data_IF_613158585630
#
_entry.id   IF_613158585630
#
_cell.length_a   1.000
_cell.length_b   1.000
_cell.length_c   1.000
_cell.angle_alpha   90.00
_cell.angle_beta   90.00
_cell.angle_gamma   90.00
#
_symmetry.space_group_name_H-M   'P 1'
#
loop_
_entity.id
_entity.type
_entity.pdbx_description
1 polymer ?
#
# COMPACT_ATOMS: atom_id res chain seq x y z
N UNK A 1 9.86 3.68 -13.26
CA UNK A 1 10.71 4.67 -12.19
C UNK A 1 9.71 4.17 -10.35
N UNK A 2 10.89 3.88 -9.94
CA UNK A 2 10.77 3.32 -8.81
C UNK A 2 10.64 4.28 -7.72
N UNK A 3 10.15 4.96 -7.35
CA UNK A 3 9.87 6.04 -6.53
C UNK A 3 10.74 5.42 -4.51
N UNK A 4 10.55 4.30 -4.81
CA UNK A 4 10.57 3.80 -3.16
C UNK A 4 11.50 2.40 -3.36
N UNK A 5 12.96 2.57 -2.29
CA UNK A 5 13.47 1.14 -2.34
C UNK A 5 13.21 0.16 -1.11
N UNK A 6 13.61 -0.73 -1.35
CA UNK A 6 13.22 -2.00 -0.06
C UNK A 6 13.65 -1.14 1.20
N UNK A 7 12.62 -1.39 2.30
CA UNK A 7 13.11 -0.96 3.34
C UNK A 7 13.10 0.22 3.75
N UNK A 8 12.13 1.00 2.83
CA UNK A 8 12.49 2.41 2.62
C UNK A 8 10.59 2.61 3.40
N UNK A 9 10.28 3.77 4.24
CA UNK A 9 8.60 3.44 4.92
C UNK A 9 8.15 4.73 3.84
N UNK A 10 7.03 3.89 3.50
CA UNK A 10 5.68 4.45 2.78
C UNK A 10 4.05 4.76 3.72
N UNK A 11 3.39 5.90 3.30
CA UNK A 11 2.63 6.08 3.79
C UNK A 11 1.13 5.70 3.05
N UNK A 12 -0.16 5.33 3.53
CA UNK A 12 -0.95 5.28 2.55
C UNK A 12 -1.36 6.27 1.59
N UNK A 13 -1.20 6.22 0.05
CA UNK A 13 -1.58 7.00 -0.64
C UNK A 13 0.12 7.57 -1.02
N UNK A 14 0.78 7.10 -0.74
CA UNK A 14 2.50 7.09 -1.31
C UNK A 14 3.11 6.18 -2.34
N UNK A 15 3.58 7.33 -3.60
CA UNK A 15 3.28 6.52 -5.17
C UNK A 15 4.66 5.63 -4.59
N UNK A 16 4.47 3.93 -5.10
CA UNK A 16 5.75 3.23 -5.09
C UNK A 16 6.58 3.06 -6.45
N UNK A 17 6.06 3.39 -7.48
CA UNK A 17 6.13 3.29 -8.94
C UNK A 17 5.56 3.71 -9.99
N UNK A 18 6.07 4.09 -10.97
CA UNK A 18 5.60 4.47 -12.23
C UNK A 18 5.59 3.71 -13.63
N UNK A 19 4.64 3.59 -14.07
CA UNK A 19 5.41 2.56 -14.92
C UNK A 19 4.78 3.38 -16.53
N UNK A 20 5.87 3.84 -17.47
CA UNK A 20 5.48 4.35 -18.72
C UNK A 20 5.74 2.93 -20.15
N UNK A 21 4.95 3.79 -20.93
CA UNK A 21 4.43 2.36 -21.95
C UNK A 21 4.37 4.15 -23.04
N UNK A 22 4.99 3.77 -24.51
CA UNK A 22 4.75 4.88 -25.92
C UNK A 22 3.62 4.55 -26.64
N UNK A 23 2.94 3.21 -25.80
CA UNK A 23 1.48 2.87 -26.15
C UNK A 23 0.81 2.14 -25.09
N UNK A 24 -0.57 2.67 -25.58
CA UNK A 24 -1.68 2.39 -24.73
C UNK A 24 -2.11 0.96 -24.49
N UNK A 25 -1.85 0.06 -25.21
CA UNK A 25 -1.78 -1.24 -24.60
C UNK A 25 -1.33 -1.79 -24.02
N UNK A 26 0.20 -1.24 -24.56
CA UNK A 26 1.03 -1.97 -23.58
C UNK A 26 1.24 -1.51 -22.06
N UNK A 27 0.49 0.05 -21.73
CA UNK A 27 0.35 0.38 -20.19
C UNK A 27 -0.54 -0.21 -19.62
N UNK A 28 -2.23 -0.54 -20.26
CA UNK A 28 -2.62 -1.33 -19.81
C UNK A 28 -2.31 -3.03 -19.89
N UNK A 29 -2.09 -3.52 -20.33
CA UNK A 29 -1.19 -5.19 -20.09
C UNK A 29 -0.13 -4.99 -18.85
N UNK A 30 0.89 -4.18 -18.54
CA UNK A 30 1.55 -3.81 -17.72
C UNK A 30 0.77 -3.46 -16.40
N UNK A 31 -0.25 -2.81 -16.08
CA UNK A 31 -0.98 -2.31 -14.96
C UNK A 31 -1.87 -3.68 -15.22
N UNK A 32 -2.28 -4.30 -15.56
CA UNK A 32 -2.50 -5.35 -15.28
C UNK A 32 -2.40 -6.55 -14.09
N UNK A 33 -0.69 -6.75 -15.48
CA UNK A 33 0.13 -7.84 -14.50
C UNK A 33 0.60 -7.62 -13.58
N UNK A 34 0.90 -6.01 -12.84
CA UNK A 34 1.01 -5.35 -12.05
C UNK A 34 0.20 -5.37 -10.67
N UNK A 35 -1.17 -5.57 -11.33
CA UNK A 35 -2.08 -5.80 -10.21
C UNK A 35 -2.11 -7.39 -9.71
N UNK A 36 -1.95 -8.16 -10.64
CA UNK A 36 -2.05 -9.92 -10.27
C UNK A 36 -0.77 -10.36 -9.77
N UNK A 37 0.55 -9.82 -9.82
CA UNK A 37 1.93 -10.22 -9.72
C UNK A 37 2.04 -9.24 -8.58
N UNK A 38 0.98 -8.28 -7.38
CA UNK A 38 1.43 -7.47 -6.59
C UNK A 38 3.18 -7.71 -6.24
N UNK A 39 3.85 -7.13 -7.29
CA UNK A 39 5.08 -7.02 -7.16
C UNK A 39 6.37 -6.26 -5.89
N UNK A 40 5.57 -5.70 -5.01
CA UNK A 40 5.52 -4.88 -3.88
C UNK A 40 4.72 -5.39 -2.86
N UNK A 41 5.67 -5.90 -1.89
CA UNK A 41 5.23 -6.13 -0.59
C UNK A 41 5.24 -4.75 0.19
N UNK A 42 3.91 -3.94 1.23
CA UNK A 42 4.41 -3.26 2.06
C UNK A 42 3.97 -3.99 3.22
N UNK A 43 4.97 -3.97 4.36
CA UNK A 43 4.62 -5.13 5.47
C UNK A 43 4.82 -3.50 6.74
N UNK A 44 4.05 -3.42 7.83
CA UNK A 44 4.04 -2.82 9.18
C UNK A 44 3.29 -3.89 9.99
N UNK A 45 4.21 -2.94 11.52
CA UNK A 45 3.85 -3.36 12.48
C UNK A 45 2.40 -2.78 12.91
N UNK A 46 1.68 -3.81 13.47
CA UNK A 46 0.52 -3.73 14.32
C UNK A 46 0.84 -3.40 15.37
N UNK A 47 0.64 -2.43 15.85
CA UNK A 47 1.49 -2.58 17.19
C UNK A 47 0.38 -2.31 18.52
N UNK A 48 -0.93 -2.02 18.66
CA UNK A 48 -1.95 -3.02 18.95
C UNK A 48 -3.45 -2.63 18.04
N UNK A 49 -4.39 -3.69 18.16
CA UNK A 49 -5.65 -2.99 17.84
C UNK A 49 -6.20 -2.87 18.95
N UNK A 50 -6.23 -1.18 19.27
CA UNK A 50 -7.02 -1.08 20.44
C UNK A 50 -8.45 -1.47 20.68
N UNK A 51 -9.09 -2.55 21.20
CA UNK A 51 -10.53 -2.12 21.01
C UNK A 51 -11.11 -1.44 21.50
N UNK A 52 -12.28 -0.64 20.74
CA UNK A 52 -12.35 0.41 20.65
C UNK A 52 -13.28 0.48 21.96
N UNK A 53 -12.86 1.87 23.01
CA UNK A 53 -13.18 1.84 24.14
C UNK A 53 -14.98 1.78 24.63
N UNK A 54 -15.32 0.59 25.20
CA UNK A 54 -16.55 -0.29 25.30
C UNK A 54 -16.32 -0.42 26.83
N UNK A 55 -15.19 0.32 27.00
CA UNK A 55 -15.35 0.63 29.19
C UNK A 55 -15.07 1.83 29.62
N UNK A 56 -15.35 2.61 29.24
CA UNK A 56 -15.62 3.89 30.27
C UNK A 56 -17.25 4.35 30.16
N UNK A 57 -17.82 3.66 30.35
CA UNK A 57 -19.32 4.01 30.96
C UNK A 57 -19.17 4.06 32.67
N UNK A 58 -18.90 4.92 33.66
CA UNK A 58 -18.91 5.18 34.52
C UNK A 58 -20.34 5.13 35.44
N UNK A 59 -20.59 3.55 35.61
CA UNK A 59 -21.90 3.28 36.47
C UNK A 59 -21.92 4.10 37.75
N UNK A 60 -22.96 5.55 38.22
CA UNK A 60 -23.31 6.05 39.16
C UNK A 60 -23.37 5.89 40.28
#
# INVERSE_FOLDING_TARGET
MFHKKQGQHVKKGDPIFTIYADRGWRLQKALEDARRLMPIAVEGMLIDRVPGNRWRIPMH
#
